data_IF_860198802422
#
_entry.id   IF_860198802422
#
_cell.length_a   1.000
_cell.length_b   1.000
_cell.length_c   1.000
_cell.angle_alpha   90.00
_cell.angle_beta   90.00
_cell.angle_gamma   90.00
#
_symmetry.space_group_name_H-M   'P 1'
#
loop_
_entity.id
_entity.type
_entity.pdbx_description
1 polymer ?
#
# COMPACT_ATOMS: atom_id res chain seq x y z
N UNK A 1 29.84 42.60 1.47
CA UNK A 1 29.47 41.10 1.13
C UNK A 1 28.70 40.50 0.39
N UNK A 2 29.60 39.89 -1.21
CA UNK A 2 28.71 39.59 -1.85
C UNK A 2 28.34 37.65 -1.60
N UNK A 3 26.78 37.70 -1.57
CA UNK A 3 26.50 36.23 -1.49
C UNK A 3 26.75 35.54 -2.64
N UNK A 4 28.15 34.71 -2.73
CA UNK A 4 28.12 33.96 -3.54
C UNK A 4 27.73 32.56 -3.40
N UNK A 5 26.19 32.87 -4.66
CA UNK A 5 25.50 31.96 -4.99
C UNK A 5 26.22 30.87 -5.25
N UNK A 6 26.29 29.71 -4.52
CA UNK A 6 27.31 28.75 -5.04
C UNK A 6 26.16 28.02 -6.54
N UNK A 7 26.92 28.16 -7.36
CA UNK A 7 25.92 27.42 -8.29
C UNK A 7 26.13 25.86 -8.50
N UNK A 8 25.07 25.65 -8.53
CA UNK A 8 25.15 23.85 -8.18
C UNK A 8 25.54 23.41 -9.69
N UNK A 9 26.54 22.29 -10.02
CA UNK A 9 26.89 21.77 -11.19
C UNK A 9 26.07 20.74 -11.95
N UNK A 10 25.92 20.88 -13.17
CA UNK A 10 24.84 20.43 -13.47
C UNK A 10 24.66 18.89 -13.09
N UNK A 11 25.70 18.50 -12.65
CA UNK A 11 25.75 16.53 -12.19
C UNK A 11 24.93 16.76 -10.15
N UNK A 12 25.22 18.30 -9.81
CA UNK A 12 24.48 18.10 -8.17
C UNK A 12 22.98 18.45 -8.35
N UNK A 13 22.45 19.03 -9.54
CA UNK A 13 21.20 19.58 -10.38
C UNK A 13 20.70 18.11 -10.66
N UNK A 14 20.99 17.58 -11.71
CA UNK A 14 20.65 15.95 -12.05
C UNK A 14 20.52 14.94 -10.50
N UNK A 15 21.68 15.02 -9.56
CA UNK A 15 21.42 14.59 -8.45
C UNK A 15 20.10 14.46 -7.43
N UNK A 16 19.83 16.64 -7.28
CA UNK A 16 18.98 16.68 -6.12
C UNK A 16 17.57 16.11 -7.11
N UNK A 17 17.20 16.50 -8.55
CA UNK A 17 16.06 16.24 -8.73
C UNK A 17 15.90 14.62 -9.27
N UNK A 18 16.34 13.81 -9.01
CA UNK A 18 16.80 12.23 -9.07
C UNK A 18 16.01 12.25 -7.40
N UNK A 19 16.87 13.07 -6.55
CA UNK A 19 16.33 12.25 -5.14
C UNK A 19 15.16 12.94 -4.68
N UNK A 20 14.13 14.20 -5.00
CA UNK A 20 13.39 14.72 -5.18
C UNK A 20 12.49 14.00 -5.84
N UNK A 21 12.25 13.79 -6.90
CA UNK A 21 11.27 12.75 -7.67
C UNK A 21 11.43 10.83 -6.97
N UNK A 22 12.47 11.08 -6.29
CA UNK A 22 12.08 9.61 -5.80
C UNK A 22 11.52 9.41 -4.46
N UNK A 23 11.67 11.18 -3.74
CA UNK A 23 10.99 10.75 -2.25
C UNK A 23 9.49 11.68 -2.73
N UNK A 24 9.52 12.23 -3.87
CA UNK A 24 7.77 12.23 -4.12
C UNK A 24 6.76 11.19 -4.53
N UNK A 25 7.76 10.52 -5.58
CA UNK A 25 6.85 9.41 -5.62
C UNK A 25 6.62 8.49 -4.84
N UNK A 26 8.11 8.13 -3.98
CA UNK A 26 7.77 7.29 -2.74
C UNK A 26 6.49 7.80 -1.57
N UNK A 27 6.06 9.17 -1.20
CA UNK A 27 5.43 9.24 -0.29
C UNK A 27 3.75 9.07 -1.22
N UNK A 28 4.00 9.03 -2.03
CA UNK A 28 2.63 9.27 -2.92
C UNK A 28 2.07 7.70 -2.92
N UNK A 29 3.16 7.20 -3.45
CA UNK A 29 3.05 5.77 -3.56
C UNK A 29 2.51 5.03 -1.87
N UNK A 30 3.30 5.13 -1.10
CA UNK A 30 2.94 4.55 0.30
C UNK A 30 1.52 5.25 0.50
N UNK A 31 1.01 6.27 0.33
CA UNK A 31 -0.28 6.70 0.28
C UNK A 31 -1.27 6.08 -0.03
N UNK A 32 -0.96 5.78 -1.47
CA UNK A 32 -1.99 5.30 -2.33
C UNK A 32 -1.78 3.55 -2.24
N UNK A 33 -0.84 2.68 -1.51
CA UNK A 33 -0.72 1.62 -1.05
C UNK A 33 -1.06 1.33 0.12
N UNK A 34 -1.04 2.41 1.29
CA UNK A 34 -2.16 2.28 2.78
C UNK A 34 -3.06 1.88 1.96
N UNK A 35 -3.78 2.76 1.23
CA UNK A 35 -5.26 2.61 0.77
C UNK A 35 -5.57 1.13 0.29
N UNK A 36 -4.88 0.64 -1.10
CA UNK A 36 -5.19 -0.32 -1.79
C UNK A 36 -4.26 -1.74 -0.92
N UNK A 37 -3.71 -1.89 -0.19
CA UNK A 37 -2.93 -2.93 0.63
C UNK A 37 -4.17 -3.38 1.51
N UNK A 38 -5.12 -2.46 2.43
CA UNK A 38 -6.49 -2.71 2.43
C UNK A 38 -7.52 -3.79 1.89
N UNK A 39 -7.37 -3.46 1.06
CA UNK A 39 -8.37 -4.08 -0.31
C UNK A 39 -7.87 -5.46 -0.24
N UNK A 40 -6.24 -5.18 -0.74
CA UNK A 40 -5.64 -6.68 -1.02
C UNK A 40 -5.62 -7.92 0.71
N UNK A 41 -5.71 -7.08 1.77
CA UNK A 41 -5.98 -8.32 2.87
C UNK A 41 -7.03 -8.23 2.83
N UNK A 42 -8.42 -7.76 2.42
CA UNK A 42 -9.40 -8.36 2.72
C UNK A 42 -9.46 -9.67 1.75
N UNK A 43 -9.35 -9.60 0.40
CA UNK A 43 -9.45 -10.80 -0.27
C UNK A 43 -8.37 -11.84 0.25
N UNK A 44 -7.23 -11.80 0.67
CA UNK A 44 -6.83 -12.79 1.32
C UNK A 44 -7.47 -13.12 2.39
N UNK A 45 -7.97 -12.06 3.14
CA UNK A 45 -8.80 -12.48 4.44
C UNK A 45 -10.02 -13.63 4.11
N UNK A 46 -10.84 -13.12 3.19
CA UNK A 46 -11.79 -13.79 2.20
C UNK A 46 -11.47 -15.15 2.18
N UNK A 47 -10.47 -15.52 1.14
CA UNK A 47 -9.91 -16.74 1.05
C UNK A 47 -9.61 -17.77 2.34
N UNK A 48 -8.84 -17.04 3.36
CA UNK A 48 -8.41 -17.75 4.58
C UNK A 48 -9.62 -18.10 5.23
N UNK A 49 -10.46 -17.24 5.19
CA UNK A 49 -11.95 -17.35 5.87
C UNK A 49 -12.90 -18.50 5.05
N UNK A 50 -12.74 -18.97 3.49
CA UNK A 50 -13.19 -19.59 2.91
C UNK A 50 -12.31 -21.45 3.02
N UNK A 51 -11.23 -21.17 3.66
CA UNK A 51 -10.58 -22.30 3.83
C UNK A 51 -10.24 -22.69 5.47
N UNK A 52 -10.77 -22.01 6.27
CA UNK A 52 -11.36 -22.22 7.21
C UNK A 52 -12.82 -22.68 7.49
N UNK A 53 -13.36 -22.31 7.03
CA UNK A 53 -15.23 -22.88 6.70
C UNK A 53 -14.95 -24.41 6.36
N UNK A 54 -14.28 -24.44 4.97
CA UNK A 54 -14.08 -26.07 4.64
C UNK A 54 -13.24 -26.91 5.76
N UNK A 55 -12.45 -26.74 6.18
CA UNK A 55 -11.56 -27.13 7.03
C UNK A 55 -11.97 -27.68 8.01
N UNK A 56 -12.57 -27.02 8.76
CA UNK A 56 -13.50 -26.96 9.96
C UNK A 56 -14.68 -27.70 9.73
N UNK A 57 -15.31 -27.76 8.56
CA UNK A 57 -16.73 -28.98 8.17
C UNK A 57 -15.88 -30.22 7.95
N UNK A 58 -14.57 -30.43 7.99
CA UNK A 58 -14.19 -31.75 7.66
C UNK A 58 -13.77 -32.19 8.98
N UNK A 59 -13.84 -31.53 10.39
CA UNK A 59 -13.21 -31.84 11.87
C UNK A 59 -14.59 -32.75 12.04
N UNK A 60 -14.41 -33.43 13.62
CA UNK A 60 -15.14 -33.90 14.24
C UNK A 60 -16.65 -33.54 15.02
N UNK A 61 -17.74 -34.06 15.58
CA UNK A 61 -18.59 -32.55 15.64
C UNK A 61 -18.43 -31.73 16.85
N UNK A 62 -17.49 -32.46 17.98
CA UNK A 62 -17.11 -31.42 19.03
C UNK A 62 -16.13 -30.75 18.71
N UNK A 63 -14.92 -31.03 17.92
CA UNK A 63 -13.74 -29.92 17.66
C UNK A 63 -14.70 -28.93 16.36
N UNK A 64 -15.81 -29.47 15.75
CA UNK A 64 -16.30 -28.44 14.90
C UNK A 64 -17.17 -27.21 15.71
N UNK A 65 -18.06 -27.95 16.68
CA UNK A 65 -18.97 -26.95 18.01
C UNK A 65 -17.66 -25.79 18.29
N UNK A 66 -16.50 -26.49 18.92
CA UNK A 66 -15.75 -25.81 19.35
C UNK A 66 -14.97 -24.54 18.28
N UNK A 67 -14.59 -24.96 17.61
CA UNK A 67 -13.92 -23.61 16.22
C UNK A 67 -14.80 -23.08 16.11
N UNK A 68 -16.15 -23.56 15.56
CA UNK A 68 -17.14 -22.45 15.14
C UNK A 68 -17.27 -21.22 15.11
N UNK A 69 -17.40 -20.68 16.65
CA UNK A 69 -17.59 -19.45 16.91
C UNK A 69 -16.11 -18.54 16.69
N UNK A 70 -15.69 -19.09 16.62
CA UNK A 70 -13.51 -17.98 16.12
C UNK A 70 -13.86 -18.10 14.55
N UNK A 71 -14.24 -19.38 13.84
CA UNK A 71 -14.24 -18.84 12.42
C UNK A 71 -15.57 -17.43 12.39
N UNK A 72 -16.63 -17.51 12.92
CA UNK A 72 -17.53 -16.36 13.07
C UNK A 72 -17.25 -15.32 13.77
N UNK A 73 -16.32 -14.58 14.32
CA UNK A 73 -15.57 -13.80 14.89
C UNK A 73 -14.51 -13.62 13.73
N UNK A 74 -13.69 -14.20 13.11
CA UNK A 74 -12.85 -13.78 11.74
C UNK A 74 -14.01 -13.61 10.89
N UNK A 75 -15.21 -13.76 10.49
CA UNK A 75 -16.14 -13.36 9.56
C UNK A 75 -16.61 -11.97 9.71
N UNK A 76 -16.53 -11.65 10.93
CA UNK A 76 -17.15 -10.30 11.33
C UNK A 76 -15.90 -9.53 11.41
N UNK A 77 -14.98 -9.82 11.91
CA UNK A 77 -13.59 -9.16 11.81
C UNK A 77 -13.48 -8.62 10.15
N UNK A 78 -13.54 -9.52 9.23
CA UNK A 78 -13.51 -8.90 7.70
C UNK A 78 -14.77 -8.00 7.46
N UNK A 79 -15.64 -8.46 8.18
CA UNK A 79 -16.72 -7.61 7.37
C UNK A 79 -16.63 -6.44 7.95
N UNK A 80 -16.36 -5.96 9.20
CA UNK A 80 -16.11 -4.66 9.79
C UNK A 80 -14.91 -4.30 9.13
N UNK A 81 -13.61 -4.73 8.95
CA UNK A 81 -12.54 -4.00 7.81
C UNK A 81 -12.94 -4.08 6.55
N UNK A 82 -13.87 -4.54 6.07
CA UNK A 82 -14.44 -4.24 4.60
C UNK A 82 -15.06 -3.06 4.87
N UNK A 83 -16.04 -2.42 5.64
CA UNK A 83 -16.54 -0.99 5.78
C UNK A 83 -15.45 -0.21 5.66
N UNK A 84 -14.88 -0.52 7.03
CA UNK A 84 -13.20 0.49 6.70
C UNK A 84 -12.48 0.98 5.60
N UNK A 85 -12.29 -0.20 4.86
CA UNK A 85 -11.13 -0.46 3.46
C UNK A 85 -12.27 0.62 2.93
N UNK A 86 -13.57 0.52 2.60
CA UNK A 86 -15.18 1.33 1.53
C UNK A 86 -15.02 2.67 1.87
N UNK A 87 -14.58 2.79 3.33
CA UNK A 87 -15.30 4.35 3.74
C UNK A 87 -13.38 5.27 3.06
N UNK A 88 -12.35 4.39 3.01
CA UNK A 88 -11.08 4.96 2.30
C UNK A 88 -11.35 5.08 1.31
N UNK A 89 -11.81 4.65 -0.07
CA UNK A 89 -11.78 4.53 -1.58
C UNK A 89 -12.99 5.04 -2.08
N UNK A 90 -14.21 4.91 -1.54
CA UNK A 90 -15.38 5.06 -2.08
C UNK A 90 -16.07 6.02 -0.92
N UNK A 91 -16.95 6.45 -1.82
CA UNK A 91 -18.32 7.87 -1.33
C UNK A 91 -18.96 7.19 -0.55
N UNK A 92 -20.53 7.69 -0.42
CA UNK A 92 -21.70 6.79 0.38
C UNK A 92 -22.29 5.84 -0.83
N UNK A 93 -22.27 6.95 -2.05
CA UNK A 93 -22.91 6.75 -3.08
C UNK A 93 -22.20 5.16 -4.08
N UNK A 94 -20.93 5.43 -3.50
CA UNK A 94 -20.46 4.43 -4.01
C UNK A 94 -19.07 4.25 -5.08
N UNK A 95 -19.04 6.00 -5.58
CA UNK A 95 -18.39 6.47 -6.39
C UNK A 95 -16.98 6.42 -5.51
N UNK A 96 -15.88 6.33 -6.71
CA UNK A 96 -14.68 6.72 -6.21
C UNK A 96 -14.89 8.11 -5.11
N UNK A 97 -13.58 8.42 -3.86
CA UNK A 97 -13.54 9.54 -3.35
C UNK A 97 -12.48 10.62 -4.73
N UNK A 98 -12.97 11.95 -4.32
CA UNK A 98 -11.91 12.57 -5.28
C UNK A 98 -10.87 12.72 -3.98
N UNK A 99 -10.23 12.55 -3.36
CA UNK A 99 -9.20 12.65 -2.70
C UNK A 99 -7.56 11.49 -3.15
N UNK A 100 -8.59 10.03 -2.97
CA UNK A 100 -8.24 8.93 -3.93
C UNK A 100 -7.74 9.01 -5.30
N UNK A 101 -8.89 9.49 -6.20
CA UNK A 101 -9.04 9.45 -7.16
C UNK A 101 -7.31 10.97 -7.49
N UNK A 102 -7.64 12.12 -6.91
CA UNK A 102 -6.51 12.93 -7.24
C UNK A 102 -5.34 12.53 -6.45
N UNK A 103 -5.07 11.72 -6.10
CA UNK A 103 -3.47 10.71 -5.43
C UNK A 103 -3.62 9.93 -6.57
N UNK A 104 -3.99 9.02 -7.03
CA UNK A 104 -3.94 8.44 -8.04
C UNK A 104 -3.37 9.43 -9.07
N UNK A 105 -4.13 10.25 -9.80
CA UNK A 105 -3.46 10.97 -10.99
C UNK A 105 -2.31 11.88 -10.46
N UNK A 106 -2.28 12.29 -9.02
CA UNK A 106 -1.02 12.95 -8.59
C UNK A 106 0.58 11.57 -8.66
N UNK A 107 -0.02 10.45 -8.62
CA UNK A 107 1.05 9.31 -8.96
C UNK A 107 1.21 9.47 -10.11
N UNK A 108 0.24 9.42 -10.84
CA UNK A 108 0.96 8.99 -12.88
C UNK A 108 1.54 9.90 -13.46
N UNK A 109 1.36 11.58 -12.55
CA UNK A 109 2.00 12.46 -13.28
C UNK A 109 3.30 12.62 -12.76
N UNK A 110 3.67 12.45 -11.32
CA UNK A 110 4.96 12.31 -11.21
C UNK A 110 5.59 10.70 -11.78
N UNK A 111 5.28 9.79 -11.96
CA UNK A 111 5.46 8.84 -13.10
C UNK A 111 5.83 9.11 -14.26
N UNK A 112 5.04 10.07 -15.10
CA UNK A 112 5.19 10.14 -16.12
C UNK A 112 6.45 11.18 -16.10
N UNK A 113 6.68 12.26 -15.09
CA UNK A 113 7.87 13.03 -15.14
C UNK A 113 9.22 12.15 -14.91
N UNK A 114 9.54 11.35 -13.69
CA UNK A 114 10.62 10.28 -13.61
C UNK A 114 10.55 9.67 -15.16
N UNK A 115 9.24 9.37 -16.00
CA UNK A 115 10.27 8.63 -17.40
C UNK A 115 10.41 10.22 -18.16
N UNK A 116 9.98 10.95 -18.11
CA UNK A 116 10.50 12.45 -19.36
C UNK A 116 11.90 12.61 -18.77
N UNK A 117 12.15 12.38 -17.52
CA UNK A 117 13.53 13.50 -17.29
C UNK A 117 14.67 12.57 -17.19
N UNK A 118 14.43 10.83 -16.09
CA UNK A 118 15.17 10.00 -15.95
C UNK A 118 15.38 8.59 -16.62
N UNK A 119 14.04 8.60 -17.75
CA UNK A 119 13.72 7.56 -18.18
C UNK A 119 13.35 6.09 -17.64
N UNK A 120 12.44 5.27 -18.40
CA UNK A 120 12.02 4.15 -17.50
C UNK A 120 12.72 2.97 -16.91
N UNK A 121 13.57 2.93 -16.75
CA UNK A 121 14.66 2.12 -16.10
C UNK A 121 14.74 2.76 -14.71
N UNK A 122 14.84 4.15 -14.53
CA UNK A 122 14.91 4.81 -13.36
C UNK A 122 13.54 4.78 -12.45
N UNK A 123 12.32 4.80 -13.51
CA UNK A 123 10.91 4.56 -12.43
C UNK A 123 10.85 2.46 -12.18
N UNK A 124 11.54 2.01 -12.90
CA UNK A 124 11.78 0.80 -12.47
C UNK A 124 12.42 0.46 -11.19
N UNK A 125 13.65 1.07 -11.41
CA UNK A 125 14.46 1.25 -10.09
C UNK A 125 13.59 1.39 -9.11
N UNK A 126 13.07 2.68 -8.94
CA UNK A 126 12.39 3.00 -7.85
C UNK A 126 11.19 2.54 -7.52
N UNK A 127 10.67 2.00 -8.38
CA UNK A 127 9.66 0.74 -8.00
C UNK A 127 10.09 -0.38 -7.18
N UNK A 128 11.30 -0.77 -7.54
CA UNK A 128 11.77 -1.91 -6.77
C UNK A 128 12.53 -1.64 -5.51
N UNK A 129 13.36 -0.70 -5.62
CA UNK A 129 13.44 -0.11 -4.10
C UNK A 129 12.76 0.16 -3.01
N UNK A 130 11.63 0.64 -3.82
CA UNK A 130 10.37 0.78 -2.26
C UNK A 130 9.75 -0.69 -2.15
N UNK A 131 9.22 -1.46 -3.09
CA UNK A 131 9.06 -3.28 -2.68
C UNK A 131 10.19 -3.00 -2.05
N UNK A 132 11.93 -3.41 -1.74
CA UNK A 132 12.75 -3.79 -1.26
C UNK A 132 12.61 -3.11 0.08
N UNK A 133 12.51 -1.64 0.49
CA UNK A 133 12.40 -0.96 1.44
C UNK A 133 10.85 -1.62 2.70
N UNK A 134 9.58 -1.53 1.41
CA UNK A 134 8.86 -2.33 2.44
C UNK A 134 8.88 -3.68 2.92
N UNK A 135 9.75 -4.86 2.34
CA UNK A 135 9.90 -6.46 2.43
C UNK A 135 10.66 -5.97 3.79
N UNK A 136 11.68 -5.46 3.54
CA UNK A 136 12.54 -4.58 5.25
C UNK A 136 11.89 -4.46 6.20
N UNK A 137 11.05 -3.38 5.84
CA UNK A 137 10.37 -3.34 6.85
C UNK A 137 9.55 -4.24 8.00
N UNK A 138 9.02 -5.02 6.64
CA UNK A 138 8.04 -6.08 7.38
C UNK A 138 8.89 -7.09 8.56
N UNK A 139 9.99 -7.04 7.34
CA UNK A 139 11.17 -8.14 8.34
C UNK A 139 11.79 -7.76 9.48
N UNK A 140 11.62 -6.82 10.03
CA UNK A 140 12.52 -5.22 11.17
C UNK A 140 11.04 -4.93 12.00
N UNK A 141 10.05 -5.27 11.85
CA UNK A 141 9.06 -5.00 12.41
C UNK A 141 9.49 -6.23 13.87
N UNK A 142 9.59 -5.48 14.84
CA UNK A 142 9.71 -6.44 16.16
C UNK A 142 8.31 -6.01 17.01
N UNK A 143 7.65 -5.26 16.42
CA UNK A 143 6.30 -4.99 17.16
C UNK A 143 5.46 -5.77 16.96
N UNK A 144 5.51 -6.84 18.87
CA UNK A 144 4.50 -8.09 18.65
C UNK A 144 2.85 -7.23 18.57
N UNK A 145 2.73 -6.17 17.87
CA UNK A 145 1.52 -6.03 17.72
C UNK A 145 0.80 -6.68 16.73
N UNK A 146 0.21 -7.82 17.87
CA UNK A 146 -0.73 -8.73 16.51
C UNK A 146 -2.19 -7.83 17.22
#
# INVERSE_FOLDING_TARGET
MKKQAMELSVQDRESLYKRYLFWLYKTIREDADRIDRKFTQLVLDERIAAFLERDAASLDKDLRCGVGPFVEEWKTYIAQKADDARKLKFSEAGSLKFEYVFLRLKLKAVERLIVERLGRRHLKEFRRRLEEVAMQGILQDHSGRR
#
